data_IF_005307385229
#
_entry.id   IF_005307385229
#
_cell.length_a   1.000
_cell.length_b   1.000
_cell.length_c   1.000
_cell.angle_alpha   90.00
_cell.angle_beta   90.00
_cell.angle_gamma   90.00
#
_symmetry.space_group_name_H-M   'P 1'
#
loop_
_entity.id
_entity.type
_entity.pdbx_description
1 polymer ?
#
# COMPACT_ATOMS: atom_id res chain seq x y z
N UNK A 1 -26.61 -10.43 21.99
CA UNK A 1 -25.33 -10.96 21.37
C UNK A 1 -25.64 -10.75 20.13
N UNK A 2 -25.17 -10.20 19.12
CA UNK A 2 -25.29 -10.11 17.47
C UNK A 2 -24.27 -10.84 17.41
N UNK A 3 -24.65 -11.56 16.79
CA UNK A 3 -24.02 -12.75 15.52
C UNK A 3 -23.63 -12.05 14.61
N UNK A 4 -22.06 -11.33 14.60
CA UNK A 4 -21.96 -10.95 13.32
C UNK A 4 -21.10 -12.11 12.72
N UNK A 5 -21.72 -12.63 11.46
CA UNK A 5 -20.94 -13.24 10.51
C UNK A 5 -20.33 -13.31 10.18
N UNK A 6 -19.19 -14.40 10.34
CA UNK A 6 -17.60 -13.91 9.81
C UNK A 6 -17.71 -13.63 8.12
N UNK A 7 -16.44 -12.60 8.34
CA UNK A 7 -16.35 -11.97 6.79
C UNK A 7 -15.44 -12.77 6.02
N UNK A 8 -16.67 -13.40 4.82
CA UNK A 8 -15.88 -13.80 3.90
C UNK A 8 -14.68 -13.03 3.11
N UNK A 9 -13.76 -12.97 3.59
CA UNK A 9 -12.65 -12.34 2.69
C UNK A 9 -12.49 -12.77 1.16
N UNK A 10 -13.01 -13.75 0.83
CA UNK A 10 -12.99 -14.66 -0.57
C UNK A 10 -13.70 -14.27 -1.78
N UNK A 11 -14.87 -13.30 -1.10
CA UNK A 11 -16.26 -13.21 -1.60
C UNK A 11 -15.67 -12.24 -2.97
N UNK A 12 -14.92 -11.06 -3.17
CA UNK A 12 -15.24 -10.35 -4.17
C UNK A 12 -14.08 -11.16 -5.64
N UNK A 13 -12.94 -12.24 -5.22
CA UNK A 13 -12.58 -12.96 -5.96
C UNK A 13 -13.66 -13.79 -6.00
N UNK A 14 -13.94 -14.40 -5.08
CA UNK A 14 -15.02 -15.52 -5.86
C UNK A 14 -16.07 -15.17 -7.08
N UNK A 15 -16.47 -13.81 -7.11
CA UNK A 15 -17.22 -13.09 -7.71
C UNK A 15 -16.57 -12.93 -9.28
N UNK A 16 -15.32 -12.46 -8.64
CA UNK A 16 -14.56 -12.31 -10.57
C UNK A 16 -14.46 -13.92 -11.17
N UNK A 17 -14.41 -14.91 -10.15
CA UNK A 17 -13.77 -16.14 -10.75
C UNK A 17 -15.61 -16.64 -11.22
N UNK A 18 -16.45 -16.48 -10.97
CA UNK A 18 -17.55 -16.75 -11.27
C UNK A 18 -18.30 -16.04 -12.63
N UNK A 19 -17.26 -14.56 -12.74
CA UNK A 19 -17.22 -13.85 -14.24
C UNK A 19 -16.96 -14.47 -14.86
N UNK A 20 -15.15 -15.69 -14.62
CA UNK A 20 -14.65 -16.24 -16.02
C UNK A 20 -13.44 -15.74 -15.57
N UNK A 21 -12.91 -14.79 -14.93
CA UNK A 21 -11.53 -14.56 -14.93
C UNK A 21 -10.77 -15.11 -13.59
N UNK A 22 -9.27 -15.86 -14.11
CA UNK A 22 -9.01 -17.23 -13.74
C UNK A 22 -7.74 -16.18 -12.71
N UNK A 23 -6.99 -15.42 -13.15
CA UNK A 23 -5.75 -14.27 -12.83
C UNK A 23 -6.43 -13.18 -12.05
N UNK A 24 -6.87 -13.21 -11.16
CA UNK A 24 -7.44 -12.00 -10.41
C UNK A 24 -6.64 -11.56 -8.81
N UNK A 25 -5.53 -9.87 -9.20
CA UNK A 25 -4.94 -9.50 -8.40
C UNK A 25 -5.58 -8.44 -7.68
N UNK A 26 -5.40 -8.53 -6.04
CA UNK A 26 -5.46 -7.71 -5.09
C UNK A 26 -4.44 -6.32 -4.83
N UNK A 27 -5.06 -5.02 -5.06
CA UNK A 27 -4.01 -4.05 -5.11
C UNK A 27 -4.17 -2.87 -4.23
N UNK A 28 -3.34 -2.80 -3.17
CA UNK A 28 -3.18 -1.42 -2.24
C UNK A 28 -2.34 -0.48 -2.34
N UNK A 29 -2.48 0.51 -1.40
CA UNK A 29 -1.12 1.49 -1.66
C UNK A 29 -0.67 1.58 0.08
N UNK A 30 0.06 2.42 0.60
CA UNK A 30 0.88 2.67 1.57
C UNK A 30 1.77 3.75 1.65
N UNK A 31 1.43 5.02 2.16
CA UNK A 31 2.30 6.31 2.22
C UNK A 31 1.84 7.61 1.56
N UNK A 32 0.12 7.28 0.79
CA UNK A 32 -0.12 8.68 0.76
C UNK A 32 -0.41 10.12 1.63
N UNK A 33 -0.53 9.82 2.98
CA UNK A 33 -0.31 11.22 3.78
C UNK A 33 0.88 11.52 3.92
N UNK A 34 2.01 10.80 4.25
CA UNK A 34 2.94 11.41 4.94
C UNK A 34 3.27 12.69 4.10
N UNK A 35 4.30 13.34 4.75
CA UNK A 35 5.12 14.51 4.42
C UNK A 35 6.46 14.46 3.60
N UNK A 36 6.93 12.99 3.93
CA UNK A 36 8.15 12.78 3.46
C UNK A 36 8.12 11.33 2.82
N UNK A 37 8.83 10.31 2.13
CA UNK A 37 8.95 9.27 1.44
C UNK A 37 8.21 8.93 0.34
N UNK A 38 8.80 8.19 -0.27
CA UNK A 38 7.60 7.54 -2.15
C UNK A 38 5.90 7.42 -1.14
N UNK A 39 5.40 7.15 -1.80
CA UNK A 39 4.28 6.52 -2.24
C UNK A 39 4.64 4.66 -2.60
N UNK A 40 4.15 4.03 -2.18
CA UNK A 40 3.81 2.32 -1.99
C UNK A 40 3.15 1.43 -2.50
N UNK A 41 3.01 1.15 -3.76
CA UNK A 41 2.00 0.39 -4.20
C UNK A 41 2.12 -1.32 -4.42
N UNK A 42 1.49 -2.26 -3.98
CA UNK A 42 1.42 -3.82 -3.77
C UNK A 42 0.73 -4.28 -4.92
N UNK A 43 1.05 -5.16 -5.67
CA UNK A 43 -0.28 -6.14 -5.93
C UNK A 43 0.38 -7.90 -6.21
N UNK A 44 -1.19 -8.05 -5.39
CA UNK A 44 -0.91 -9.93 -5.11
C UNK A 44 -1.62 -10.74 -5.87
N UNK A 45 -1.59 -11.87 -6.30
CA UNK A 45 -2.40 -12.81 -6.78
C UNK A 45 -2.25 -13.71 -5.79
N UNK A 46 -3.13 -14.46 -5.00
CA UNK A 46 -3.26 -15.59 -4.36
C UNK A 46 -3.53 -16.74 -4.82
N UNK A 47 -3.32 -18.05 -4.87
CA UNK A 47 -3.69 -19.39 -4.93
C UNK A 47 -5.48 -19.01 -4.28
N UNK A 48 -6.48 -20.06 -5.06
CA UNK A 48 -8.14 -19.85 -4.64
C UNK A 48 -8.35 -19.94 -3.26
N UNK A 49 -8.92 -19.52 -3.11
CA UNK A 49 -9.16 -20.13 -1.62
C UNK A 49 -8.21 -19.90 -0.37
N UNK A 50 -6.77 -19.65 -0.65
CA UNK A 50 -5.57 -19.70 0.33
C UNK A 50 -6.61 -19.16 1.63
N UNK A 51 -6.30 -19.75 2.77
CA UNK A 51 -6.29 -19.29 4.42
C UNK A 51 -5.34 -19.09 4.80
N UNK A 52 -4.65 -17.24 4.83
CA UNK A 52 -3.74 -17.41 5.90
C UNK A 52 -4.24 -17.12 6.94
N UNK A 53 -3.99 -17.61 8.25
CA UNK A 53 -4.07 -17.18 9.67
C UNK A 53 -3.59 -15.94 9.62
N UNK A 54 -5.14 -15.14 10.00
CA UNK A 54 -5.19 -13.98 10.75
C UNK A 54 -4.45 -12.95 9.59
N UNK A 55 -4.58 -12.86 8.01
CA UNK A 55 -5.00 -11.91 6.95
C UNK A 55 -6.12 -10.81 7.56
N UNK A 56 -5.74 -9.89 7.46
CA UNK A 56 -6.64 -8.50 7.81
C UNK A 56 -5.57 -7.30 7.35
N UNK A 57 -7.03 -6.12 7.54
CA UNK A 57 -6.39 -5.26 7.35
C UNK A 57 -5.17 -4.53 8.21
N UNK A 58 -3.66 -4.07 7.16
CA UNK A 58 -2.63 -3.72 7.53
C UNK A 58 -2.62 -3.07 8.71
N UNK A 59 -3.36 -2.06 9.06
CA UNK A 59 -3.65 -1.35 10.25
C UNK A 59 -4.10 -1.43 11.44
N UNK A 60 -4.57 -2.53 11.37
CA UNK A 60 -5.41 -3.58 12.57
C UNK A 60 -4.13 -4.20 13.34
N UNK A 61 -3.33 -4.75 12.59
CA UNK A 61 -2.05 -6.04 12.78
C UNK A 61 -1.11 -5.02 13.48
N UNK A 62 -0.93 -5.55 14.29
CA UNK A 62 0.90 -5.29 15.22
C UNK A 62 1.80 -5.02 13.58
N UNK A 63 3.12 -4.53 14.13
CA UNK A 63 4.13 -4.64 13.59
C UNK A 63 5.07 -5.77 13.63
N UNK A 64 5.08 -6.43 14.03
CA UNK A 64 5.58 -8.30 14.48
C UNK A 64 4.65 -8.61 13.83
N UNK A 65 3.07 -9.01 13.44
CA UNK A 65 2.16 -9.57 13.20
C UNK A 65 2.38 -9.23 11.26
N UNK A 66 2.39 -8.04 11.09
CA UNK A 66 3.12 -7.56 9.66
C UNK A 66 4.19 -8.09 9.06
N UNK A 67 5.19 -8.49 9.53
CA UNK A 67 6.08 -8.54 9.29
C UNK A 67 6.24 -10.61 9.03
N UNK A 68 5.62 -11.15 9.88
CA UNK A 68 5.55 -12.55 9.75
C UNK A 68 4.47 -12.61 8.47
N UNK A 69 3.19 -11.91 8.40
CA UNK A 69 2.54 -12.40 7.49
C UNK A 69 3.19 -11.82 6.01
N UNK A 70 3.81 -10.78 6.25
CA UNK A 70 4.85 -10.48 4.64
C UNK A 70 5.23 -11.70 4.27
N UNK A 71 6.15 -12.73 5.09
CA UNK A 71 7.23 -13.26 4.70
C UNK A 71 5.65 -14.99 4.32
N UNK A 72 4.68 -14.97 4.99
CA UNK A 72 4.11 -15.76 4.39
C UNK A 72 3.52 -15.37 3.27
N UNK A 73 2.86 -14.15 2.66
CA UNK A 73 1.99 -13.69 1.74
C UNK A 73 3.23 -13.87 0.36
N UNK A 74 4.84 -13.60 0.82
CA UNK A 74 5.58 -13.71 -0.67
C UNK A 74 6.04 -15.13 -0.38
N UNK A 75 5.55 -16.17 0.36
CA UNK A 75 6.09 -17.55 0.35
C UNK A 75 4.80 -18.47 -0.20
N UNK A 76 3.44 -17.85 -0.67
CA UNK A 76 2.68 -18.27 -0.91
C UNK A 76 1.52 -18.01 -2.41
N UNK A 77 2.44 -16.62 -2.51
CA UNK A 77 1.48 -16.12 -3.43
C UNK A 77 2.17 -16.58 -4.85
N UNK A 78 1.22 -17.06 -6.19
CA UNK A 78 1.27 -17.77 -7.00
C UNK A 78 2.34 -16.21 -7.69
N UNK A 79 2.15 -14.56 -7.59
CA UNK A 79 2.91 -13.59 -8.05
C UNK A 79 2.45 -12.23 -6.83
N UNK A 80 3.80 -11.68 -7.15
CA UNK A 80 3.32 -10.42 -6.59
C UNK A 80 4.07 -9.51 -6.84
N UNK A 81 3.61 -8.14 -6.74
CA UNK A 81 5.05 -6.99 -7.23
C UNK A 81 5.07 -6.02 -6.18
N UNK A 82 6.40 -5.25 -6.17
CA UNK A 82 5.82 -4.16 -5.10
C UNK A 82 6.42 -2.86 -5.92
N UNK A 83 6.10 -1.91 -5.93
CA UNK A 83 6.94 -0.76 -6.65
C UNK A 83 6.53 0.87 -5.65
N UNK A 84 6.90 1.83 -6.38
CA UNK A 84 7.77 3.04 -6.01
C UNK A 84 7.05 4.10 -6.82
N UNK A 85 6.67 5.06 -5.98
CA UNK A 85 6.52 6.36 -7.07
C UNK A 85 7.18 7.61 -5.91
N UNK A 86 8.02 8.32 -6.39
CA UNK A 86 9.21 8.90 -5.82
C UNK A 86 8.49 10.09 -5.13
N UNK A 87 9.68 10.91 -4.14
CA UNK A 87 8.75 12.25 -4.04
C UNK A 87 8.69 12.96 -4.70
N UNK A 88 9.57 12.89 -5.58
CA UNK A 88 9.57 13.63 -6.85
C UNK A 88 8.47 13.56 -7.92
N UNK A 89 7.87 12.44 -8.35
CA UNK A 89 6.78 12.15 -9.18
C UNK A 89 5.68 12.61 -8.72
N UNK A 90 5.65 12.50 -7.27
CA UNK A 90 4.45 13.09 -6.24
C UNK A 90 4.08 14.46 -6.20
N UNK A 91 5.64 15.26 -5.82
CA UNK A 91 5.29 16.41 -6.21
C UNK A 91 4.92 16.80 -7.82
N UNK A 92 5.29 16.41 -8.78
CA UNK A 92 5.35 16.74 -10.28
C UNK A 92 4.19 16.40 -10.21
N UNK A 93 2.96 15.05 -10.17
CA UNK A 93 2.31 14.55 -10.68
C UNK A 93 0.58 14.47 -9.96
N UNK A 94 1.25 14.73 -8.70
CA UNK A 94 0.29 14.94 -7.52
C UNK A 94 0.32 13.58 -6.49
N UNK A 95 -0.67 13.30 -5.80
CA UNK A 95 -0.56 12.28 -4.55
C UNK A 95 -1.61 10.90 -5.47
N UNK A 96 -2.14 11.40 -6.01
CA UNK A 96 -3.27 10.31 -6.74
C UNK A 96 -3.05 9.92 -8.19
N UNK A 97 -1.95 10.72 -9.00
CA UNK A 97 -1.35 10.32 -10.44
C UNK A 97 -0.51 9.36 -9.85
N UNK A 98 0.55 9.72 -8.70
CA UNK A 98 1.87 8.89 -8.53
C UNK A 98 1.29 7.58 -7.64
N UNK A 99 0.25 7.67 -6.68
CA UNK A 99 -0.27 6.61 -6.50
C UNK A 99 -0.98 5.40 -7.74
N UNK A 100 -1.57 6.25 -8.37
CA UNK A 100 -1.91 5.32 -9.69
C UNK A 100 -0.37 4.75 -10.30
N UNK A 101 0.21 5.36 -10.32
CA UNK A 101 1.96 5.08 -11.33
C UNK A 101 2.40 4.00 -10.14
N UNK A 102 2.45 4.01 -9.16
CA UNK A 102 2.94 3.15 -8.27
C UNK A 102 2.27 1.85 -8.56
N UNK A 103 1.22 1.97 -8.34
CA UNK A 103 0.00 0.49 -8.38
C UNK A 103 0.31 0.07 -10.33
N UNK A 104 0.54 0.46 -10.88
CA UNK A 104 0.31 -0.08 -12.39
C UNK A 104 2.08 -0.65 -12.47
N UNK A 105 3.10 0.11 -12.00
CA UNK A 105 4.44 -0.55 -12.16
C UNK A 105 4.09 -1.78 -11.24
N UNK A 106 3.55 -1.88 -10.07
CA UNK A 106 3.36 -3.42 -9.28
C UNK A 106 2.61 -4.09 -10.01
N UNK A 107 1.76 -4.02 -10.67
CA UNK A 107 0.68 -4.63 -11.38
C UNK A 107 1.70 -5.45 -12.84
N UNK A 108 2.30 -4.36 -13.07
CA UNK A 108 3.66 -5.16 -14.39
C UNK A 108 4.78 -5.94 -14.02
N UNK A 109 4.84 -5.78 -12.64
CA UNK A 109 5.69 -6.97 -12.62
C UNK A 109 5.34 -8.23 -11.78
N UNK A 110 4.08 -8.70 -11.89
CA UNK A 110 3.18 -10.28 -12.14
C UNK A 110 3.25 -11.19 -13.19
N UNK A 111 3.78 -12.12 -13.15
CA UNK A 111 3.96 -13.18 -13.71
C UNK A 111 3.26 -14.07 -13.57
N UNK A 112 2.33 -14.78 -13.97
CA UNK A 112 1.38 -14.31 -15.02
C UNK A 112 1.00 -13.16 -15.24
N UNK A 113 0.43 -12.03 -15.75
CA UNK A 113 -0.23 -10.61 -16.03
C UNK A 113 -1.52 -10.90 -15.41
N UNK A 114 -2.46 -10.14 -14.31
CA UNK A 114 -3.61 -10.15 -14.27
C UNK A 114 -4.62 -10.50 -14.80
N UNK A 115 -5.92 -11.15 -14.66
CA UNK A 115 -6.92 -10.54 -15.74
C UNK A 115 -7.88 -9.37 -15.22
N UNK A 116 -7.81 -9.82 -14.28
CA UNK A 116 -8.79 -8.23 -13.08
C UNK A 116 -7.73 -7.74 -12.37
N UNK A 117 -8.11 -6.63 -11.81
CA UNK A 117 -7.54 -6.11 -10.72
C UNK A 117 -9.07 -5.77 -9.71
N UNK A 118 -8.90 -6.18 -8.31
CA UNK A 118 -9.37 -5.37 -7.35
C UNK A 118 -8.35 -4.66 -6.86
N UNK A 119 -9.04 -3.54 -6.53
CA UNK A 119 -8.29 -2.35 -5.78
C UNK A 119 -9.41 -1.57 -4.59
N UNK A 120 -8.21 -1.36 -3.48
CA UNK A 120 -8.60 -0.65 -2.52
C UNK A 120 -9.16 0.65 -2.75
N UNK A 121 -10.27 1.16 -2.35
CA UNK A 121 -10.83 2.44 -2.27
C UNK A 121 -11.90 2.85 -3.36
N UNK A 122 -12.06 3.58 -4.04
CA UNK A 122 -13.27 4.35 -4.94
C UNK A 122 -12.77 4.78 -5.79
N UNK A 123 -11.27 4.70 -6.26
CA UNK A 123 -10.82 5.59 -7.39
C UNK A 123 -10.20 4.92 -8.56
N UNK A 124 -10.06 4.59 -9.47
CA UNK A 124 -9.20 4.15 -10.67
C UNK A 124 -8.61 4.68 -11.63
N UNK A 125 -7.61 4.12 -12.31
CA UNK A 125 -7.90 4.70 -14.19
C UNK A 125 -7.80 3.99 -14.88
N UNK A 126 -7.68 3.67 -16.29
CA UNK A 126 -7.44 2.89 -17.71
C UNK A 126 -6.29 2.62 -17.09
N UNK A 127 -5.81 1.10 -16.58
CA UNK A 127 -4.58 0.62 -16.40
C UNK A 127 -4.44 -0.88 -17.19
N UNK A 128 -5.18 -0.97 -18.51
CA UNK A 128 -5.26 -1.44 -19.63
C UNK A 128 -5.79 -2.58 -19.60
N UNK A 129 -6.47 -2.91 -18.48
CA UNK A 129 -7.31 -4.37 -18.12
C UNK A 129 -8.41 -4.22 -16.69
N UNK A 130 -9.30 -4.74 -16.64
CA UNK A 130 -10.78 -4.62 -16.40
C UNK A 130 -9.61 -4.58 -14.65
N UNK A 131 -10.84 -3.26 -13.84
CA UNK A 131 -10.45 -3.00 -12.83
C UNK A 131 -12.19 -3.15 -11.94
N UNK A 132 -12.30 -3.67 -10.78
CA UNK A 132 -13.19 -3.37 -9.42
C UNK A 132 -12.76 -2.75 -8.50
N UNK A 133 -13.31 -1.01 -7.93
CA UNK A 133 -12.68 -0.37 -6.53
C UNK A 133 -13.63 -1.06 -5.49
N UNK A 134 -12.83 -1.42 -4.73
CA UNK A 134 -13.39 -2.04 -3.42
C UNK A 134 -13.23 -0.64 -2.31
N UNK A 135 -14.24 -0.07 -1.61
CA UNK A 135 -13.77 0.46 -0.36
C UNK A 135 -13.78 -0.45 0.88
N UNK A 136 -12.70 0.03 1.38
CA UNK A 136 -12.05 -0.89 2.74
C UNK A 136 -12.12 -1.71 1.95
N UNK A 137 -11.31 -2.40 1.04
CA UNK A 137 -11.09 -3.16 0.30
C UNK A 137 -9.92 -4.39 0.92
N UNK A 138 -9.25 -3.94 1.79
CA UNK A 138 -8.48 -4.13 2.73
C UNK A 138 -8.89 -5.15 3.71
N UNK A 139 -10.20 -5.42 4.17
CA UNK A 139 -10.67 -5.76 5.36
C UNK A 139 -11.95 -7.01 4.36
N UNK A 140 -12.12 -6.23 3.28
CA UNK A 140 -12.97 -7.53 2.31
C UNK A 140 -12.83 -7.94 1.71
N UNK A 141 -11.72 -8.42 1.08
CA UNK A 141 -10.90 -9.35 -0.07
C UNK A 141 -9.50 -9.66 0.33
N UNK A 142 -9.03 -10.88 0.06
CA UNK A 142 -8.16 -11.32 0.51
C UNK A 142 -6.40 -11.21 -0.23
N UNK A 143 -7.06 -11.13 -1.33
CA UNK A 143 -5.66 -10.56 -2.06
C UNK A 143 -5.64 -8.99 -1.91
N UNK A 144 -6.48 -8.28 -1.59
CA UNK A 144 -6.15 -6.96 -1.16
C UNK A 144 -5.66 -6.53 -0.18
N UNK A 145 -6.07 -7.55 1.34
CA UNK A 145 -5.41 -7.49 2.25
C UNK A 145 -4.02 -7.98 2.52
N UNK A 146 -3.43 -8.76 1.19
CA UNK A 146 -2.07 -9.37 1.30
C UNK A 146 -1.29 -8.01 1.11
N UNK A 147 -1.54 -7.21 -0.46
CA UNK A 147 -1.23 -6.02 -0.64
C UNK A 147 -1.29 -4.92 -0.23
N UNK A 148 -1.97 -4.72 0.79
CA UNK A 148 -1.84 -3.94 1.91
C UNK A 148 -0.86 -4.11 2.40
N UNK A 149 -0.39 -5.34 3.17
CA UNK A 149 0.60 -5.82 3.73
C UNK A 149 1.72 -5.96 3.44
N UNK A 150 1.84 -6.16 1.88
CA UNK A 150 3.13 -6.21 1.56
C UNK A 150 3.51 -4.50 1.31
N UNK A 151 2.72 -3.52 0.67
CA UNK A 151 3.30 -2.19 0.61
C UNK A 151 3.71 -1.60 1.73
N UNK A 152 2.08 -2.05 3.05
CA UNK A 152 3.02 -1.44 4.41
C UNK A 152 4.27 -1.60 4.97
N UNK A 153 4.53 -3.15 4.60
CA UNK A 153 6.13 -3.48 5.35
C UNK A 153 7.00 -3.41 4.51
N UNK A 154 7.13 -2.99 3.11
CA UNK A 154 8.04 -2.76 2.16
C UNK A 154 8.53 -0.90 2.28
N UNK A 155 7.29 -0.29 2.63
CA UNK A 155 7.60 1.35 2.78
C UNK A 155 8.22 1.69 4.68
N UNK A 156 7.45 0.77 5.46
CA UNK A 156 7.73 1.04 6.69
C UNK A 156 9.42 0.54 6.48
N UNK A 157 10.20 -0.41 6.34
CA UNK A 157 11.12 -0.94 6.05
C UNK A 157 12.75 0.51 5.64
N UNK A 158 12.03 0.89 4.73
CA UNK A 158 12.85 2.19 3.84
C UNK A 158 12.16 2.96 4.49
N UNK A 159 11.31 3.50 5.22
CA UNK A 159 11.61 5.00 6.31
C UNK A 159 12.30 4.66 7.27
N UNK A 160 12.46 3.21 7.96
CA UNK A 160 13.80 2.73 8.53
C UNK A 160 14.96 3.15 8.25
N UNK A 161 15.21 2.52 7.07
CA UNK A 161 16.41 2.90 6.40
C UNK A 161 16.64 4.55 5.61
N UNK A 162 15.97 5.03 5.81
CA UNK A 162 15.85 7.01 5.79
C UNK A 162 16.26 7.31 6.81
N UNK A 163 15.58 6.67 8.01
CA UNK A 163 15.76 7.33 9.71
C UNK A 163 17.53 7.37 9.91
N UNK A 164 18.09 5.79 9.00
CA UNK A 164 19.33 6.25 9.26
C UNK A 164 20.51 6.85 8.58
N UNK A 165 19.48 7.37 7.43
CA UNK A 165 20.55 8.34 6.99
C UNK A 165 20.20 9.61 6.88
N UNK A 166 19.15 10.13 7.78
CA UNK A 166 18.71 11.40 8.16
C UNK A 166 17.56 11.77 9.58
N UNK A 167 18.62 11.06 10.60
CA UNK A 167 18.50 10.27 12.04
C UNK A 167 17.87 11.87 13.01
N UNK A 168 18.43 12.98 12.52
CA UNK A 168 17.42 14.08 13.17
C UNK A 168 15.72 13.99 12.88
N UNK A 169 15.22 13.63 12.35
CA UNK A 169 13.45 13.73 11.65
C UNK A 169 12.97 12.94 12.66
N UNK A 170 13.84 11.50 12.68
CA UNK A 170 13.04 10.42 13.36
C UNK A 170 12.15 9.52 12.51
N UNK A 171 12.51 9.07 11.44
CA UNK A 171 11.50 8.54 10.35
C UNK A 171 11.09 7.23 10.73
N UNK A 172 12.22 6.41 11.50
CA UNK A 172 11.46 5.37 11.75
C UNK A 172 10.45 5.14 12.29
N UNK A 173 10.00 6.30 13.77
CA UNK A 173 8.76 5.94 14.80
C UNK A 173 7.79 6.55 13.47
N UNK A 174 7.74 7.55 12.80
CA UNK A 174 6.83 8.38 12.43
C UNK A 174 6.22 7.95 10.96
N UNK A 175 7.53 7.45 10.41
CA UNK A 175 7.43 6.83 8.60
C UNK A 175 6.91 7.98 8.07
N UNK A 176 7.73 9.00 8.18
CA UNK A 176 7.39 10.88 7.44
C UNK A 176 6.10 11.31 7.92
N UNK A 177 5.19 10.33 8.55
CA UNK A 177 3.59 11.58 8.98
C UNK A 177 4.18 12.98 9.64
N UNK A 178 3.70 13.57 10.05
CA UNK A 178 3.09 14.76 10.14
C UNK A 178 3.33 15.05 11.19
N UNK A 179 3.73 14.89 12.37
CA UNK A 179 3.63 14.63 13.94
C UNK A 179 4.17 15.73 14.44
N UNK A 180 4.44 15.90 15.78
CA UNK A 180 4.75 17.27 16.53
C UNK A 180 5.90 16.88 16.41
N UNK A 181 6.91 15.68 16.57
CA UNK A 181 8.01 15.67 16.34
C UNK A 181 8.98 16.51 15.03
N UNK A 182 8.27 15.61 13.56
CA UNK A 182 8.23 15.69 12.44
C UNK A 182 8.37 17.23 12.17
N UNK A 183 7.66 17.81 12.31
CA UNK A 183 7.28 19.33 12.54
C UNK A 183 8.29 19.96 13.16
N UNK A 184 8.72 19.80 14.30
CA UNK A 184 10.20 19.98 14.99
C UNK A 184 11.53 20.59 14.58
N UNK A 185 11.37 19.32 13.75
CA UNK A 185 12.62 18.77 13.30
C UNK A 185 12.76 19.41 11.60
N UNK A 186 11.50 19.80 10.91
CA UNK A 186 11.57 20.95 9.56
C UNK A 186 11.98 22.17 10.37
N UNK A 187 11.46 22.34 11.40
CA UNK A 187 11.55 23.79 11.84
C UNK A 187 12.97 24.22 11.93
N UNK A 188 14.00 23.15 12.57
CA UNK A 188 15.33 23.22 13.04
C UNK A 188 16.21 23.03 11.76
N UNK A 189 16.28 21.74 11.18
CA UNK A 189 17.09 21.77 9.83
C UNK A 189 16.43 21.59 8.61
N UNK A 190 14.99 22.17 8.26
CA UNK A 190 15.17 22.57 6.96
C UNK A 190 13.91 21.19 6.33
N UNK A 191 14.20 21.24 5.54
CA UNK A 191 13.47 19.50 4.38
C UNK A 191 14.69 19.22 4.30
N UNK A 192 14.67 17.55 3.88
CA UNK A 192 15.93 16.88 3.75
C UNK A 192 15.34 16.54 2.09
N UNK A 193 16.15 16.01 1.11
CA UNK A 193 15.72 15.33 -0.35
C UNK A 193 14.35 14.68 -0.51
N UNK A 194 14.20 13.96 0.76
CA UNK A 194 12.75 12.79 0.70
C UNK A 194 11.37 13.53 0.81
N UNK A 195 11.84 14.51 0.99
CA UNK A 195 10.42 15.71 1.41
C UNK A 195 9.63 15.89 0.46
N UNK A 196 8.26 15.59 0.33
CA UNK A 196 7.34 16.37 -0.64
C UNK A 196 7.17 18.15 -0.57
N UNK A 197 7.49 19.15 -1.42
CA UNK A 197 7.67 20.13 -1.52
C UNK A 197 6.51 20.45 -1.84
N UNK A 198 5.31 20.17 -2.09
CA UNK A 198 4.23 20.00 -2.14
C UNK A 198 3.35 20.61 -1.38
N UNK A 199 3.23 19.09 -0.45
CA UNK A 199 2.91 18.58 1.37
C UNK A 199 3.29 20.02 2.02
N UNK A 200 4.32 20.76 2.36
CA UNK A 200 5.40 21.40 2.99
C UNK A 200 4.42 22.61 2.60
N UNK A 201 4.13 23.25 1.55
CA UNK A 201 3.76 24.58 1.17
C UNK A 201 3.10 25.15 2.48
N UNK A 202 2.07 24.86 2.53
CA UNK A 202 1.01 25.18 3.98
C UNK A 202 1.80 25.61 5.29
N UNK A 203 2.73 24.57 5.86
CA UNK A 203 3.84 25.15 6.72
C UNK A 203 4.50 26.05 6.42
N UNK A 204 5.06 26.39 5.35
CA UNK A 204 6.32 27.50 5.15
C UNK A 204 5.83 28.76 4.67
N UNK A 205 4.25 28.76 4.84
CA UNK A 205 3.18 29.64 4.02
C UNK A 205 2.43 30.51 6.10
N UNK A 206 2.92 29.93 6.49
CA UNK A 206 2.35 30.59 8.48
C UNK A 206 3.88 30.34 8.89
#
# INVERSE_FOLDING_TARGET
MKHETPIDLWLYEKEAFADGFQLVCGVDEAGRGPLAGPVCAAAVILPPELVIPGLNDSKKLTDKKRRELCSVITAEAVSYGIAFASEQEIDEINILQATFLAMERAMAQLAPPPELALIDGNRSKDFGLPVRTIVKGDSLSASIAAASILAKVTRDRLMEQYDEQYPQYGFAVHKGYGTKRHYAALREYGPCPIHRMTFLKKFYEN
#
